data_IF_590995722831
#
_entry.id   IF_590995722831
#
_cell.length_a   1.000
_cell.length_b   1.000
_cell.length_c   1.000
_cell.angle_alpha   90.00
_cell.angle_beta   90.00
_cell.angle_gamma   90.00
#
_symmetry.space_group_name_H-M   'P 1'
#
loop_
_entity.id
_entity.type
_entity.pdbx_description
1 polymer ?
#
# COMPACT_ATOMS: atom_id res chain seq x y z
N UNK A 1 16.79 -14.15 13.04
CA UNK A 1 16.81 -12.72 11.72
C UNK A 1 16.54 -12.77 11.04
N UNK A 2 15.58 -13.10 9.71
CA UNK A 2 15.61 -12.86 8.89
C UNK A 2 15.30 -11.59 8.05
N UNK A 3 15.36 -11.34 6.82
CA UNK A 3 15.05 -10.38 6.58
C UNK A 3 13.56 -10.89 5.31
N UNK A 4 12.63 -9.84 5.60
CA UNK A 4 11.33 -9.97 4.70
C UNK A 4 11.15 -8.37 3.61
N UNK A 5 11.39 -8.60 2.64
CA UNK A 5 11.83 -7.53 1.62
C UNK A 5 10.56 -7.23 0.71
N UNK A 6 9.45 -6.68 0.78
CA UNK A 6 8.16 -5.83 0.02
C UNK A 6 8.81 -5.03 -1.21
N UNK A 7 8.43 -5.03 -2.17
CA UNK A 7 8.74 -4.25 -3.17
C UNK A 7 7.68 -4.34 -4.05
N UNK A 8 6.97 -3.03 -4.37
CA UNK A 8 5.87 -2.21 -4.79
C UNK A 8 6.20 -1.47 -5.73
N UNK A 9 6.08 -2.22 -6.83
CA UNK A 9 6.14 -1.24 -8.19
C UNK A 9 5.15 -0.24 -8.45
N UNK A 10 5.52 0.58 -9.16
CA UNK A 10 4.70 1.80 -9.95
C UNK A 10 3.13 0.92 -11.14
N UNK A 11 2.10 1.30 -11.46
CA UNK A 11 1.26 0.64 -12.06
C UNK A 11 1.85 1.10 -14.06
N UNK A 12 1.50 0.08 -14.73
CA UNK A 12 2.08 0.04 -16.33
C UNK A 12 3.33 -0.51 -16.38
N UNK A 13 4.54 -0.70 -15.13
CA UNK A 13 5.45 -1.13 -15.34
C UNK A 13 5.69 -2.79 -16.04
N UNK A 14 5.58 -2.73 -16.66
CA UNK A 14 5.80 -3.99 -17.43
C UNK A 14 7.23 -4.39 -17.53
N UNK A 15 8.02 -5.53 -17.68
CA UNK A 15 9.31 -5.70 -17.39
C UNK A 15 9.76 -5.27 -18.62
N UNK A 16 10.46 -4.57 -19.03
CA UNK A 16 11.42 -4.03 -20.42
C UNK A 16 12.85 -4.08 -19.80
N UNK A 17 13.47 -3.09 -21.30
CA UNK A 17 14.77 -2.72 -20.85
C UNK A 17 15.12 -1.27 -19.85
N UNK A 18 14.22 -0.60 -19.98
CA UNK A 18 14.08 0.54 -19.19
C UNK A 18 13.11 0.22 -17.68
N UNK A 19 13.77 -0.74 -16.66
CA UNK A 19 12.83 -1.19 -15.68
C UNK A 19 12.84 0.11 -14.49
N UNK A 20 12.07 -0.17 -13.72
CA UNK A 20 11.79 0.53 -12.37
C UNK A 20 13.05 0.31 -11.67
N UNK A 21 13.26 1.24 -10.74
CA UNK A 21 14.39 1.30 -9.34
C UNK A 21 13.90 0.30 -9.10
N UNK A 22 12.68 -0.03 -8.72
CA UNK A 22 12.04 -1.36 -8.12
C UNK A 22 12.48 -2.82 -8.26
N UNK A 23 12.75 -3.13 -9.57
CA UNK A 23 12.80 -3.94 -10.25
C UNK A 23 14.24 -4.46 -10.61
N UNK A 24 15.07 -3.59 -10.75
CA UNK A 24 16.48 -3.10 -10.37
C UNK A 24 17.14 -3.63 -8.99
N UNK A 25 16.19 -3.13 -8.33
CA UNK A 25 16.26 -3.63 -7.07
C UNK A 25 16.01 -4.78 -6.24
N UNK A 26 15.12 -5.64 -6.63
CA UNK A 26 14.57 -6.71 -6.71
C UNK A 26 15.93 -7.87 -7.57
N UNK A 27 16.18 -7.50 -8.99
CA UNK A 27 17.00 -8.56 -9.05
C UNK A 27 18.54 -8.59 -8.86
N UNK A 28 18.35 -7.01 -8.06
CA UNK A 28 20.08 -7.51 -7.32
C UNK A 28 20.04 -7.99 -5.94
N UNK A 29 19.12 -8.51 -5.10
CA UNK A 29 18.60 -8.81 -3.61
C UNK A 29 18.91 -10.60 -4.11
N UNK A 30 19.96 -10.80 -3.47
CA UNK A 30 19.72 -12.47 -3.27
C UNK A 30 18.32 -13.01 -2.43
N UNK A 31 18.03 -14.11 -2.89
CA UNK A 31 16.75 -14.66 -1.72
C UNK A 31 17.58 -15.71 -1.07
N UNK A 32 17.43 -16.22 -0.15
CA UNK A 32 18.02 -17.11 0.42
C UNK A 32 17.11 -17.76 1.84
N UNK A 33 17.56 -18.50 2.50
CA UNK A 33 16.50 -18.82 3.71
C UNK A 33 16.39 -17.65 5.02
N UNK A 34 17.61 -16.84 5.11
CA UNK A 34 17.70 -15.25 5.08
C UNK A 34 17.18 -14.33 4.65
N UNK A 35 16.46 -14.05 3.93
CA UNK A 35 16.11 -13.38 2.92
C UNK A 35 14.85 -13.61 1.80
N UNK A 36 13.71 -13.24 2.59
CA UNK A 36 12.50 -13.37 1.38
C UNK A 36 12.25 -12.21 0.81
N UNK A 37 12.05 -12.45 -0.27
CA UNK A 37 11.72 -11.07 -1.20
C UNK A 37 10.36 -11.43 -2.36
N UNK A 38 9.43 -10.49 -1.85
CA UNK A 38 8.03 -10.19 -2.64
C UNK A 38 8.31 -8.66 -3.49
N UNK A 39 7.87 -9.01 -4.71
CA UNK A 39 7.79 -8.94 -5.71
C UNK A 39 6.38 -8.26 -6.09
N UNK A 40 5.44 -6.93 -6.00
CA UNK A 40 4.09 -6.95 -7.05
C UNK A 40 4.31 -5.79 -7.92
N UNK A 41 4.16 -5.79 -9.06
CA UNK A 41 3.83 -5.45 -10.32
C UNK A 41 3.23 -4.11 -10.86
N UNK A 42 2.23 -3.82 -9.42
CA UNK A 42 1.27 -2.45 -9.31
C UNK A 42 0.09 -2.80 -10.00
N UNK A 43 -0.95 -1.89 -10.13
CA UNK A 43 -2.07 -2.12 -10.63
C UNK A 43 -1.90 -2.17 -12.42
N UNK A 44 -2.87 -2.92 -12.98
CA UNK A 44 -3.09 -2.53 -14.81
C UNK A 44 -2.09 -3.30 -15.36
N UNK A 45 -1.00 -4.07 -14.65
CA UNK A 45 -0.14 -4.78 -15.80
C UNK A 45 -1.14 -6.20 -16.61
N UNK A 46 -1.88 -6.53 -15.79
CA UNK A 46 -2.40 -8.11 -15.77
C UNK A 46 -4.00 -7.93 -16.52
N UNK A 47 -4.27 -6.51 -16.99
CA UNK A 47 -5.96 -6.54 -17.22
C UNK A 47 -5.85 -5.55 -18.38
N UNK A 48 -4.92 -4.81 -19.02
CA UNK A 48 -5.49 -4.15 -19.75
C UNK A 48 -5.06 -4.39 -21.11
N UNK A 49 -4.85 -5.11 -21.35
CA UNK A 49 -4.30 -6.15 -22.60
C UNK A 49 -5.75 -6.31 -23.41
N UNK A 50 -6.83 -6.71 -22.39
CA UNK A 50 -7.90 -7.02 -23.54
C UNK A 50 -9.29 -5.41 -23.79
N UNK A 51 -8.90 -4.43 -23.17
CA UNK A 51 -9.58 -3.20 -23.00
C UNK A 51 -9.07 -2.78 -24.11
N UNK A 52 -8.42 -2.61 -25.37
CA UNK A 52 -7.57 -1.63 -26.01
C UNK A 52 -8.83 -1.30 -27.11
N UNK A 53 -9.56 -2.20 -27.96
CA UNK A 53 -10.49 -1.88 -28.54
C UNK A 53 -11.75 -1.22 -28.58
N UNK A 54 -12.52 -0.05 -27.18
CA UNK A 54 -13.60 0.41 -27.64
C UNK A 54 -13.56 1.28 -26.46
N UNK A 55 -13.58 2.57 -27.04
CA UNK A 55 -14.00 3.93 -26.87
C UNK A 55 -12.88 5.04 -26.18
N UNK A 56 -12.16 5.84 -26.20
CA UNK A 56 -11.46 6.79 -25.29
C UNK A 56 -12.09 7.43 -24.28
N UNK A 57 -13.14 7.45 -24.12
CA UNK A 57 -13.95 8.15 -23.09
C UNK A 57 -14.60 7.68 -22.17
N UNK A 58 -14.46 6.17 -22.06
CA UNK A 58 -14.56 5.60 -20.68
C UNK A 58 -13.53 5.40 -19.82
N UNK A 59 -12.43 5.77 -20.43
CA UNK A 59 -11.07 5.43 -20.05
C UNK A 59 -10.83 6.12 -18.71
N UNK A 60 -11.08 6.95 -18.43
CA UNK A 60 -11.03 8.47 -17.15
C UNK A 60 -11.92 7.74 -15.97
N UNK A 61 -13.14 7.06 -16.69
CA UNK A 61 -14.05 6.73 -15.55
C UNK A 61 -13.44 5.31 -14.50
N UNK A 62 -13.04 4.38 -15.48
CA UNK A 62 -12.72 2.86 -15.61
C UNK A 62 -11.05 3.43 -14.50
N UNK A 63 -10.61 4.14 -14.97
CA UNK A 63 -9.39 4.92 -14.38
C UNK A 63 -9.58 4.87 -12.94
N UNK A 64 -10.32 5.93 -12.73
CA UNK A 64 -10.87 6.30 -10.88
C UNK A 64 -11.49 5.14 -10.30
N UNK A 65 -12.75 4.58 -10.48
CA UNK A 65 -13.27 3.57 -9.54
C UNK A 65 -12.34 2.49 -10.06
N UNK A 66 -11.35 2.23 -10.77
CA UNK A 66 -10.69 0.73 -10.81
C UNK A 66 -9.40 0.59 -10.10
N UNK A 67 -8.78 2.25 -10.19
CA UNK A 67 -7.79 2.53 -9.09
C UNK A 67 -7.31 2.32 -7.66
N UNK A 68 -8.77 2.95 -7.41
CA UNK A 68 -8.78 2.82 -5.79
C UNK A 68 -9.61 1.30 -5.24
N UNK A 69 -9.71 0.39 -6.19
CA UNK A 69 -10.00 -1.37 -5.53
C UNK A 69 -8.65 -2.01 -5.83
N UNK A 70 -8.10 -1.51 -7.31
CA UNK A 70 -6.37 -2.08 -7.09
C UNK A 70 -5.78 -2.00 -6.23
N UNK A 71 -5.59 -0.86 -5.83
CA UNK A 71 -4.39 -0.15 -4.59
C UNK A 71 -5.30 -0.97 -3.44
N UNK A 72 -6.41 -1.54 -2.86
CA UNK A 72 -6.74 -1.91 -1.82
C UNK A 72 -6.66 -3.31 -1.78
N UNK A 73 -6.18 -4.11 -2.95
CA UNK A 73 -5.79 -5.06 -3.68
C UNK A 73 -4.23 -5.49 -3.21
N UNK A 74 -3.52 -4.77 -3.57
CA UNK A 74 -2.21 -4.48 -4.12
C UNK A 74 -1.61 -4.19 -2.30
N UNK A 75 -2.43 -3.76 -1.31
CA UNK A 75 -2.06 -3.76 0.11
C UNK A 75 -2.18 -4.90 0.46
N UNK A 76 -3.26 -5.60 0.19
CA UNK A 76 -3.85 -6.83 0.85
C UNK A 76 -2.78 -7.91 0.76
N UNK A 77 -2.47 -8.05 -0.73
CA UNK A 77 -1.55 -9.09 -1.25
C UNK A 77 -0.46 -8.87 -0.41
N UNK A 78 0.40 -7.79 -0.56
CA UNK A 78 1.47 -7.38 0.21
C UNK A 78 1.45 -7.79 1.92
N UNK A 79 0.23 -7.01 2.51
CA UNK A 79 -0.10 -7.94 3.88
C UNK A 79 -0.11 -9.28 3.92
N UNK A 80 -0.75 -10.01 3.17
CA UNK A 80 -0.98 -11.33 3.03
C UNK A 80 -0.17 -12.27 3.08
N UNK A 81 0.89 -12.02 2.03
CA UNK A 81 2.29 -11.98 2.24
C UNK A 81 3.49 -12.19 3.65
N UNK A 82 3.01 -10.79 4.11
CA UNK A 82 3.36 -10.65 5.16
C UNK A 82 3.15 -11.51 6.28
N UNK A 83 1.72 -11.47 6.47
CA UNK A 83 1.16 -12.40 7.23
C UNK A 83 1.38 -13.87 7.69
N UNK A 84 1.84 -14.01 6.33
CA UNK A 84 2.18 -15.47 6.02
C UNK A 84 3.69 -16.02 5.96
N UNK A 85 4.68 -15.08 6.15
CA UNK A 85 6.18 -15.35 6.21
C UNK A 85 6.67 -14.78 7.65
N UNK A 86 6.09 -13.73 7.87
CA UNK A 86 6.90 -12.87 9.30
C UNK A 86 6.79 -13.73 10.96
N UNK A 87 7.97 -13.86 11.14
CA UNK A 87 8.16 -14.11 12.40
C UNK A 87 8.71 -13.30 13.25
N UNK A 88 8.27 -13.51 14.44
CA UNK A 88 9.23 -12.47 15.72
C UNK A 88 10.60 -12.54 15.67
N UNK A 89 11.15 -11.15 15.52
CA UNK A 89 12.24 -11.04 15.00
C UNK A 89 13.34 -10.48 13.83
N UNK A 90 12.47 -11.19 12.93
CA UNK A 90 12.55 -10.61 11.51
C UNK A 90 12.23 -9.19 11.47
N UNK A 91 13.36 -8.84 10.54
CA UNK A 91 13.23 -7.43 9.71
C UNK A 91 12.41 -7.27 8.68
N UNK A 92 11.48 -6.28 8.53
CA UNK A 92 10.76 -5.73 7.23
C UNK A 92 10.96 -4.30 6.83
N UNK A 93 11.45 -4.74 5.38
CA UNK A 93 12.01 -3.81 4.37
C UNK A 93 10.79 -3.59 3.41
N UNK A 94 10.57 -1.96 3.24
CA UNK A 94 9.29 -1.99 2.24
C UNK A 94 9.60 -1.05 1.22
N UNK A 95 10.12 -1.74 0.08
CA UNK A 95 10.42 -0.55 -0.81
C UNK A 95 9.16 -0.06 -1.92
N UNK A 96 8.83 1.17 -2.47
CA UNK A 96 7.53 1.15 -3.63
C UNK A 96 8.02 2.21 -4.32
N UNK A 97 7.77 2.22 -5.51
CA UNK A 97 8.00 3.69 -6.96
C UNK A 97 6.68 4.12 -7.14
N UNK A 98 6.75 5.26 -7.29
CA UNK A 98 5.36 6.11 -7.77
C UNK A 98 4.02 5.39 -7.04
N UNK A 99 2.79 4.94 -7.48
CA UNK A 99 2.19 4.27 -6.63
C UNK A 99 2.24 2.69 -5.50
N UNK A 100 3.31 2.40 -6.20
CA UNK A 100 3.67 1.33 -5.42
C UNK A 100 4.70 1.44 -3.77
N UNK A 101 4.68 3.27 -4.16
CA UNK A 101 5.40 3.71 -3.14
C UNK A 101 4.25 4.50 -2.03
N UNK A 102 3.62 4.69 -2.83
CA UNK A 102 1.92 4.81 -1.99
C UNK A 102 1.54 3.62 -1.24
N UNK A 103 1.30 2.28 -2.41
CA UNK A 103 0.96 1.61 -1.66
C UNK A 103 2.10 0.88 -0.39
N UNK A 104 3.38 0.33 -0.28
CA UNK A 104 4.21 0.57 0.35
C UNK A 104 3.85 1.75 1.58
N UNK A 105 3.89 2.51 1.75
CA UNK A 105 3.29 3.73 2.99
C UNK A 105 2.15 3.42 3.51
N UNK A 106 0.72 2.97 2.70
CA UNK A 106 0.24 2.31 3.16
C UNK A 106 -0.22 1.00 3.77
N UNK A 107 0.42 0.19 3.17
CA UNK A 107 0.77 -1.22 4.22
C UNK A 107 1.85 -0.93 5.54
N UNK A 108 2.71 0.24 5.64
CA UNK A 108 3.24 0.49 6.64
C UNK A 108 2.12 1.36 7.62
N UNK A 109 1.03 2.09 7.11
CA UNK A 109 0.19 2.65 8.15
C UNK A 109 -0.76 1.74 8.47
N UNK A 110 -1.51 0.29 7.73
CA UNK A 110 -1.73 -0.76 7.74
C UNK A 110 -1.69 -1.26 9.33
N UNK A 111 -0.11 -1.89 9.24
CA UNK A 111 0.60 -2.37 10.43
C UNK A 111 0.51 -1.58 11.39
N UNK A 112 1.16 -0.20 11.17
CA UNK A 112 0.69 0.83 12.52
C UNK A 112 -0.63 0.31 13.20
N UNK A 113 -1.59 1.00 12.37
CA UNK A 113 -3.32 0.78 12.91
C UNK A 113 -3.74 0.06 13.63
N UNK A 114 -3.76 -1.55 12.59
CA UNK A 114 -4.07 -3.11 12.31
C UNK A 114 -3.60 -3.22 13.37
N UNK A 115 -2.38 -3.18 13.21
CA UNK A 115 -0.77 -4.69 13.45
C UNK A 115 -0.88 -5.31 11.84
N UNK A 116 -0.26 -6.71 12.71
CA UNK A 116 -0.13 -8.02 11.42
C UNK A 116 -0.73 -9.01 12.06
N UNK A 117 -1.89 -9.85 11.44
CA UNK A 117 -2.69 -10.19 11.99
C UNK A 117 -2.20 -12.00 11.97
N UNK A 118 -2.09 -12.91 12.94
CA UNK A 118 -2.11 -13.93 13.20
C UNK A 118 -2.36 -14.84 12.14
N UNK A 119 -1.32 -15.82 11.74
CA UNK A 119 -1.56 -16.74 10.57
C UNK A 119 -3.11 -17.61 10.80
N UNK A 120 -3.87 -17.84 9.55
CA UNK A 120 -5.22 -18.93 10.17
C UNK A 120 -6.19 -17.55 10.36
N UNK A 121 -6.38 -16.57 10.29
CA UNK A 121 -6.85 -15.17 10.31
C UNK A 121 -7.56 -13.83 8.80
N UNK A 122 -6.93 -14.85 8.16
CA UNK A 122 -6.94 -14.38 6.20
C UNK A 122 -8.29 -13.63 6.56
N UNK A 123 -9.33 -14.45 6.76
CA UNK A 123 -10.24 -13.65 6.64
C UNK A 123 -10.74 -12.11 7.39
N UNK A 124 -9.80 -11.70 8.23
CA UNK A 124 -10.33 -10.62 9.15
C UNK A 124 -9.19 -9.53 7.80
N UNK A 125 -9.08 -10.16 6.88
CA UNK A 125 -7.98 -8.90 6.04
C UNK A 125 -9.14 -7.80 5.85
N UNK A 126 -10.19 -8.21 5.12
CA UNK A 126 -11.39 -7.32 4.55
C UNK A 126 -11.67 -6.09 5.77
N UNK A 127 -11.68 -7.44 6.48
CA UNK A 127 -12.34 -5.77 8.16
C UNK A 127 -11.51 -5.14 8.33
N UNK A 128 -10.13 -4.97 8.06
CA UNK A 128 -8.95 -4.75 8.68
C UNK A 128 -8.86 -3.07 7.61
N UNK A 129 -8.57 -3.92 6.68
CA UNK A 129 -8.66 -2.64 5.26
C UNK A 129 -9.78 -2.14 5.17
N UNK A 130 -10.85 -2.25 5.97
CA UNK A 130 -12.63 -1.59 5.40
C UNK A 130 -11.97 -0.64 6.94
N UNK A 131 -11.84 -1.27 8.16
CA UNK A 131 -11.51 -0.23 9.37
C UNK A 131 -10.56 1.26 8.78
N UNK A 132 -9.30 0.43 8.32
CA UNK A 132 -8.00 1.56 8.04
C UNK A 132 -8.18 2.78 6.88
N UNK A 133 -10.10 2.25 5.73
CA UNK A 133 -10.13 3.19 5.07
C UNK A 133 -11.37 3.69 5.73
N UNK A 134 -11.97 3.75 6.60
CA UNK A 134 -12.94 4.46 7.17
C UNK A 134 -12.61 5.53 7.64
N UNK A 135 -13.57 6.59 7.14
CA UNK A 135 -13.54 8.16 6.94
C UNK A 135 -14.21 8.62 8.66
N UNK A 136 -13.84 8.99 9.34
CA UNK A 136 -14.53 9.39 10.66
C UNK A 136 -15.57 10.96 10.15
N UNK A 137 -16.87 10.72 10.41
CA UNK A 137 -17.58 12.12 9.94
C UNK A 137 -18.06 13.08 11.30
N UNK A 138 -18.35 14.04 11.27
CA UNK A 138 -18.31 15.09 12.19
C UNK A 138 -19.30 14.45 13.02
N UNK A 139 -20.40 13.66 12.52
CA UNK A 139 -21.35 13.20 13.46
C UNK A 139 -21.45 11.98 14.00
N UNK A 140 -20.36 11.07 13.51
CA UNK A 140 -19.69 9.92 14.40
C UNK A 140 -19.48 10.42 16.23
N UNK A 141 -18.68 11.05 16.20
CA UNK A 141 -18.71 11.40 18.03
C UNK A 141 -19.88 12.25 18.39
N UNK A 142 -21.01 12.65 17.82
CA UNK A 142 -22.20 13.46 18.12
C UNK A 142 -23.43 12.31 18.46
N UNK A 143 -22.74 11.00 17.86
CA UNK A 143 -23.68 10.01 17.64
C UNK A 143 -23.54 9.20 18.84
N UNK A 144 -22.14 9.16 19.14
CA UNK A 144 -21.44 8.19 20.10
C UNK A 144 -20.90 7.02 19.42
N UNK A 145 -20.66 7.19 18.04
CA UNK A 145 -20.38 6.12 17.15
C UNK A 145 -18.24 5.74 17.74
N UNK A 146 -17.81 4.60 18.09
CA UNK A 146 -16.52 4.32 18.81
C UNK A 146 -15.60 4.58 17.74
N UNK A 147 -14.30 5.87 17.69
CA UNK A 147 -13.73 6.17 16.63
C UNK A 147 -13.18 5.08 16.14
N UNK A 148 -12.56 5.03 14.95
CA UNK A 148 -11.62 3.84 13.91
C UNK A 148 -10.58 3.57 14.93
N UNK A 149 -9.88 4.03 15.50
CA UNK A 149 -8.66 4.33 16.47
C UNK A 149 -9.06 3.70 17.56
N UNK A 150 -10.13 3.32 18.38
CA UNK A 150 -10.17 3.02 18.93
C UNK A 150 -10.73 1.45 18.89
N UNK A 151 -11.64 0.83 17.79
CA UNK A 151 -11.64 -0.36 17.21
C UNK A 151 -10.68 -0.92 17.31
N UNK A 152 -9.34 -0.20 16.24
CA UNK A 152 -8.37 -0.53 15.81
C UNK A 152 -7.29 -1.19 17.12
N UNK A 153 -7.25 -0.66 18.03
CA UNK A 153 -6.57 -0.87 19.02
C UNK A 153 -7.23 -2.13 19.57
N UNK A 154 -8.62 -2.28 19.77
CA UNK A 154 -9.36 -4.05 20.63
C UNK A 154 -8.86 -4.61 19.56
N UNK A 155 -9.07 -4.14 17.86
CA UNK A 155 -8.81 -5.59 16.80
C UNK A 155 -7.11 -5.89 17.19
N UNK A 156 -6.37 -4.62 16.77
CA UNK A 156 -4.74 -5.19 17.25
C UNK A 156 -4.83 -5.94 18.05
N UNK A 157 -4.99 -5.65 19.47
CA UNK A 157 -4.82 -7.09 20.37
C UNK A 157 -5.34 -7.98 20.37
N UNK A 158 -6.27 -8.04 19.50
CA UNK A 158 -6.98 -9.65 19.54
C UNK A 158 -6.33 -10.30 18.46
N UNK A 159 -6.00 -9.98 17.65
CA UNK A 159 -6.03 -10.59 16.10
C UNK A 159 -5.01 -10.44 15.66
N UNK A 160 -3.64 -9.36 16.30
CA UNK A 160 -2.68 -9.09 15.53
C UNK A 160 -1.20 -9.42 16.41
N UNK A 161 -0.10 -9.68 15.63
CA UNK A 161 1.39 -9.14 16.64
C UNK A 161 1.99 -7.99 16.10
N UNK A 162 2.81 -7.18 16.89
CA UNK A 162 3.60 -5.90 16.34
C UNK A 162 3.94 -6.66 15.24
N UNK A 163 4.17 -5.80 14.36
CA UNK A 163 5.13 -5.77 12.94
C UNK A 163 5.36 -4.39 12.80
N UNK A 164 6.64 -3.88 12.88
CA UNK A 164 7.50 -2.63 13.08
C UNK A 164 8.49 -2.87 11.47
N UNK A 165 8.06 -1.94 10.59
CA UNK A 165 9.12 -2.03 9.09
C UNK A 165 10.30 -1.69 10.04
N UNK A 166 11.15 -1.98 9.30
CA UNK A 166 12.84 -1.71 9.77
C UNK A 166 13.27 -0.58 8.59
N UNK A 167 12.62 -0.58 7.92
CA UNK A 167 13.16 0.33 6.35
C UNK A 167 11.72 0.90 5.72
N UNK A 168 12.18 1.76 4.81
CA UNK A 168 11.09 2.14 3.74
C UNK A 168 11.53 2.87 3.02
N UNK A 169 11.80 2.38 1.75
CA UNK A 169 12.68 2.94 0.46
C UNK A 169 11.43 3.39 -0.56
N UNK A 170 11.52 4.53 -0.63
CA UNK A 170 10.44 5.34 -1.50
C UNK A 170 10.91 6.07 -2.87
N UNK A 171 10.34 5.94 -4.16
CA UNK A 171 10.94 6.56 -4.83
C UNK A 171 9.36 7.19 -5.62
N UNK A 172 9.55 8.72 -6.05
CA UNK A 172 8.36 9.38 -6.38
C UNK A 172 7.07 9.02 -6.06
N UNK A 173 6.85 9.57 -4.92
CA UNK A 173 4.98 9.12 -4.11
C UNK A 173 3.98 9.71 -4.95
N UNK A 174 3.13 9.07 -5.88
CA UNK A 174 2.10 9.76 -6.18
C UNK A 174 1.60 9.57 -5.48
N UNK A 175 0.19 10.60 -5.08
CA UNK A 175 -1.07 10.53 -4.24
C UNK A 175 -2.10 10.55 -5.31
N UNK A 176 -2.28 9.31 -5.99
CA UNK A 176 -3.31 9.37 -6.77
C UNK A 176 -5.00 9.38 -6.46
N UNK A 177 -4.77 9.26 -5.26
CA UNK A 177 -6.28 8.97 -4.80
C UNK A 177 -7.17 10.02 -4.40
N UNK A 178 -6.35 11.35 -4.50
CA UNK A 178 -6.90 13.21 -4.00
C UNK A 178 -7.11 13.71 -5.48
N UNK A 179 -6.97 13.42 -6.29
CA UNK A 179 -6.76 13.69 -7.72
C UNK A 179 -8.66 13.23 -8.32
N UNK A 180 -8.62 12.43 -8.33
CA UNK A 180 -10.07 11.97 -9.07
C UNK A 180 -11.06 12.36 -8.19
N UNK A 181 -11.12 12.97 -7.25
CA UNK A 181 -12.69 13.01 -6.54
C UNK A 181 -12.88 14.38 -6.15
N UNK A 182 -12.26 15.21 -6.70
CA UNK A 182 -12.05 16.94 -6.08
C UNK A 182 -13.38 17.33 -7.59
N UNK A 183 -13.27 16.74 -8.66
CA UNK A 183 -14.65 16.79 -9.41
C UNK A 183 -15.94 17.16 -8.63
N UNK A 184 -16.17 16.80 -7.28
CA UNK A 184 -17.72 15.88 -7.08
C UNK A 184 -17.61 17.18 -5.66
N UNK A 185 -16.58 17.73 -5.52
CA UNK A 185 -16.89 18.55 -4.03
C UNK A 185 -16.64 17.68 -2.64
N UNK A 186 -15.87 16.26 -2.74
CA UNK A 186 -15.78 15.49 -1.82
C UNK A 186 -14.41 15.56 -1.67
N UNK A 187 -14.52 15.60 0.09
CA UNK A 187 -12.96 15.91 1.14
C UNK A 187 -11.92 14.38 0.52
N UNK A 188 -10.89 15.23 0.20
CA UNK A 188 -9.40 14.44 0.03
C UNK A 188 -9.43 13.79 1.02
N UNK A 189 -9.95 12.30 0.75
CA UNK A 189 -9.56 10.83 1.71
C UNK A 189 -7.90 10.55 1.23
N UNK A 190 -7.07 11.15 2.40
CA UNK A 190 -6.16 10.18 2.46
C UNK A 190 -5.85 8.64 3.51
N UNK A 191 -5.28 7.72 3.45
CA UNK A 191 -5.69 7.36 4.28
C UNK A 191 -4.42 7.30 5.61
N UNK A 192 -5.09 7.13 7.11
CA UNK A 192 -4.17 7.28 8.28
C UNK A 192 -2.78 6.84 7.83
N UNK A 193 -1.64 7.62 8.68
CA UNK A 193 -0.11 7.03 8.81
C UNK A 193 0.48 7.17 7.76
N UNK A 194 0.01 7.38 6.17
CA UNK A 194 0.47 7.18 4.93
C UNK A 194 1.49 8.56 4.60
N UNK A 195 1.36 9.65 5.51
CA UNK A 195 2.16 11.21 5.32
C UNK A 195 3.36 11.13 6.38
N UNK A 196 2.68 10.23 7.84
CA UNK A 196 4.11 10.55 8.53
C UNK A 196 4.09 8.88 8.75
N UNK A 197 5.08 7.97 8.87
CA UNK A 197 4.99 6.58 8.69
C UNK A 197 5.98 6.73 10.33
N UNK A 198 5.61 6.93 11.00
CA UNK A 198 5.62 7.14 12.82
C UNK A 198 6.31 5.42 13.23
N UNK A 199 6.07 4.65 12.83
CA UNK A 199 6.57 2.89 13.34
C UNK A 199 7.75 2.61 12.34
N UNK A 200 7.51 3.18 11.57
CA UNK A 200 9.27 2.56 10.48
C UNK A 200 10.19 3.29 11.38
N UNK A 201 11.74 2.33 11.36
CA UNK A 201 12.71 2.78 12.02
C UNK A 201 13.10 3.74 11.03
N UNK A 202 13.64 3.91 10.03
CA UNK A 202 14.57 4.25 8.94
C UNK A 202 13.31 4.34 7.86
N UNK A 203 13.10 6.07 7.25
CA UNK A 203 12.70 5.97 5.64
C UNK A 203 13.18 6.98 4.83
N UNK A 204 13.49 6.61 3.74
CA UNK A 204 14.06 7.51 2.86
C UNK A 204 13.36 7.68 1.48
N UNK A 205 12.93 8.57 0.99
CA UNK A 205 11.99 9.22 -0.06
C UNK A 205 13.68 10.09 -0.91
N UNK A 206 13.37 9.22 -2.12
CA UNK A 206 14.25 9.95 -3.06
C UNK A 206 12.60 10.53 -4.05
N UNK A 207 12.87 12.27 -4.66
CA UNK A 207 12.02 12.78 -5.18
C UNK A 207 12.77 13.21 -6.53
N UNK A 208 11.61 12.80 -7.66
CA UNK A 208 12.52 13.87 -8.71
C UNK A 208 12.88 15.05 -8.57
N UNK A 209 13.65 15.77 -8.83
CA UNK A 209 14.34 17.04 -9.24
C UNK A 209 13.60 17.78 -9.96
N UNK A 210 13.15 17.07 -11.21
CA UNK A 210 12.71 17.80 -12.68
C UNK A 210 11.83 16.72 -13.31
N UNK A 211 10.67 17.57 -12.29
CA UNK A 211 9.09 16.55 -12.71
C UNK A 211 8.66 17.48 -13.97
N UNK A 212 8.36 17.05 -14.90
CA UNK A 212 7.93 17.52 -16.30
C UNK A 212 6.34 17.25 -16.68
N UNK A 213 5.90 16.13 -16.16
CA UNK A 213 4.47 16.44 -15.50
C UNK A 213 3.85 16.97 -15.22
N UNK A 214 2.84 17.63 -16.33
CA UNK A 214 1.70 18.39 -15.55
C UNK A 214 0.49 17.49 -15.01
N UNK A 215 0.56 18.05 -14.03
CA UNK A 215 -1.13 17.53 -13.04
C UNK A 215 -2.52 18.28 -13.24
#
# INVERSE_FOLDING_TARGET
MRNIVICCDGTGNEYCDANSNVVKLYHAMEQSAQQVVYYHPGVGTMGAQQALTAAGKTWTKWLGLGFGYGLSENIADAYSFLMRNYQPDDRVFVFGFSRGAYTARALCGLLEMCGLLRPGNEGQIPYAMRLFKRQEGRFDAVRGVPSKFYIAKGFKSTFSVDCKPHFAGLWDTVSSVGWFLDLSGLKKSSMPYTAKLGQVDVVRHAVSLDERRSF
#
